data_IF_634116759943
#
_entry.id   IF_634116759943
#
_cell.length_a   1.000
_cell.length_b   1.000
_cell.length_c   1.000
_cell.angle_alpha   90.00
_cell.angle_beta   90.00
_cell.angle_gamma   90.00
#
_symmetry.space_group_name_H-M   'P 1'
#
loop_
_entity.id
_entity.type
_entity.pdbx_description
1 polymer ?
#
# COMPACT_ATOMS: atom_id res chain seq x y z
N UNK A 1 -17.44 18.11 2.97
CA UNK A 1 -16.63 16.61 3.54
C UNK A 1 -15.42 17.29 3.17
N UNK A 2 -14.75 17.86 4.19
CA UNK A 2 -13.04 18.24 4.32
C UNK A 2 -12.53 17.12 4.11
N UNK A 3 -11.13 17.50 3.43
CA UNK A 3 -10.69 16.41 3.17
C UNK A 3 -9.67 14.84 4.01
N UNK A 4 -9.90 15.81 5.26
CA UNK A 4 -9.71 14.73 6.14
C UNK A 4 -10.83 13.25 6.66
N UNK A 5 -11.73 14.78 6.62
CA UNK A 5 -13.42 13.43 6.21
C UNK A 5 -13.27 12.29 5.47
N UNK A 6 -13.01 12.90 4.23
CA UNK A 6 -12.65 11.82 3.28
C UNK A 6 -11.64 11.06 3.28
N UNK A 7 -10.26 11.28 3.57
CA UNK A 7 -9.62 10.23 4.47
C UNK A 7 -9.51 9.25 5.44
N UNK A 8 -10.30 9.49 6.28
CA UNK A 8 -11.25 9.06 7.58
C UNK A 8 -12.05 7.87 6.88
N UNK A 9 -13.18 8.39 5.73
CA UNK A 9 -13.34 6.69 5.06
C UNK A 9 -12.94 5.88 4.86
N UNK A 10 -11.64 5.87 4.34
CA UNK A 10 -10.75 5.17 3.61
C UNK A 10 -9.58 4.44 4.53
N UNK A 11 -9.82 4.67 5.63
CA UNK A 11 -8.94 3.95 7.09
C UNK A 11 -9.13 2.71 7.03
N UNK A 12 -10.03 2.01 6.52
CA UNK A 12 -9.91 0.39 6.76
C UNK A 12 -9.46 -0.04 5.38
N UNK A 13 -9.38 0.69 4.69
CA UNK A 13 -8.62 0.09 3.33
C UNK A 13 -7.15 0.41 3.21
N UNK A 14 -7.00 1.69 3.79
CA UNK A 14 -5.17 1.81 4.25
C UNK A 14 -4.82 0.77 4.79
N UNK A 15 -5.07 0.99 5.64
CA UNK A 15 -4.94 -0.55 6.86
C UNK A 15 -4.73 -1.44 6.11
N UNK A 16 -5.43 -2.25 5.22
CA UNK A 16 -5.25 -3.80 4.81
C UNK A 16 -4.42 -3.58 3.70
N UNK A 17 -4.28 -2.14 2.94
CA UNK A 17 -3.25 -1.89 2.17
C UNK A 17 -1.69 -2.12 2.84
N UNK A 18 -1.71 -1.09 3.71
CA UNK A 18 -0.23 -1.15 4.62
C UNK A 18 -0.19 -2.45 5.19
N UNK A 19 -1.15 -3.56 5.83
CA UNK A 19 -0.54 -4.65 6.24
C UNK A 19 0.11 -5.54 4.95
N UNK A 20 -0.44 -5.44 3.42
CA UNK A 20 -0.11 -6.30 2.64
C UNK A 20 1.19 -6.38 2.32
N UNK A 21 1.15 -4.33 1.82
CA UNK A 21 2.52 -4.08 1.15
C UNK A 21 3.55 -4.54 1.90
N UNK A 22 3.86 -4.39 3.72
CA UNK A 22 4.21 -4.92 4.54
C UNK A 22 4.84 -6.35 4.13
N UNK A 23 3.98 -7.22 4.19
CA UNK A 23 3.81 -8.48 4.26
C UNK A 23 4.67 -8.59 2.91
N UNK A 24 4.18 -8.55 1.63
CA UNK A 24 4.81 -8.46 0.27
C UNK A 24 6.45 -7.75 0.64
N UNK A 25 6.28 -7.11 0.68
CA UNK A 25 7.66 -6.46 1.34
C UNK A 25 9.06 -7.26 1.39
N UNK A 26 8.29 -7.78 3.03
CA UNK A 26 8.95 -8.72 3.94
C UNK A 26 9.67 -9.82 3.37
N UNK A 27 8.31 -10.46 2.57
CA UNK A 27 8.88 -12.23 1.49
C UNK A 27 9.74 -11.52 0.13
N UNK A 28 9.67 -10.52 -0.32
CA UNK A 28 10.27 -9.68 -1.31
C UNK A 28 11.81 -10.42 -1.07
N UNK A 29 11.92 -9.30 0.15
CA UNK A 29 13.33 -8.98 0.90
C UNK A 29 14.21 -9.72 1.69
N UNK A 30 13.39 -10.49 2.40
CA UNK A 30 13.47 -11.43 3.16
C UNK A 30 12.94 -12.50 3.84
N UNK A 31 12.22 -13.18 1.80
CA UNK A 31 11.58 -14.47 2.09
C UNK A 31 12.84 -15.68 2.46
N UNK A 32 12.52 -16.61 2.46
CA UNK A 32 13.12 -18.05 2.34
C UNK A 32 14.13 -18.36 1.35
N UNK A 33 15.12 -18.90 1.49
CA UNK A 33 16.01 -19.35 0.04
C UNK A 33 15.46 -19.76 -1.07
N UNK A 34 13.95 -20.11 -0.74
CA UNK A 34 13.81 -20.82 -2.05
C UNK A 34 12.14 -19.82 -2.75
N UNK A 35 12.26 -18.91 -2.43
CA UNK A 35 11.23 -17.69 -2.68
C UNK A 35 12.06 -17.09 -3.63
N UNK A 36 11.80 -17.35 -4.99
CA UNK A 36 12.84 -16.57 -6.07
C UNK A 36 11.39 -15.53 -6.68
N UNK A 37 10.94 -14.06 -6.72
CA UNK A 37 10.03 -13.55 -6.73
C UNK A 37 9.98 -12.90 -7.73
N UNK A 38 10.96 -13.04 -8.99
CA UNK A 38 10.25 -13.23 -10.04
C UNK A 38 9.53 -14.69 -11.07
N UNK A 39 9.70 -15.84 -9.79
CA UNK A 39 8.82 -16.88 -10.26
C UNK A 39 7.19 -16.55 -10.03
N UNK A 40 7.56 -16.25 -7.76
CA UNK A 40 6.41 -16.21 -7.16
C UNK A 40 5.41 -14.81 -7.23
N UNK A 41 6.19 -13.80 -8.07
CA UNK A 41 5.37 -12.64 -8.47
C UNK A 41 4.58 -12.85 -9.31
N UNK A 42 3.12 -11.98 -9.96
CA UNK A 42 2.38 -11.77 -11.20
C UNK A 42 2.52 -10.55 -11.28
N UNK A 43 2.26 -10.15 -12.42
CA UNK A 43 2.08 -8.70 -13.22
C UNK A 43 0.83 -8.26 -12.40
N UNK A 44 0.13 -8.90 -11.72
CA UNK A 44 -1.17 -8.38 -11.34
C UNK A 44 -0.87 -7.94 -9.80
N UNK A 45 0.17 -8.93 -9.17
CA UNK A 45 0.47 -8.76 -7.44
C UNK A 45 1.21 -7.09 -7.68
N UNK A 46 1.89 -7.00 -8.84
CA UNK A 46 2.66 -5.98 -9.33
C UNK A 46 1.75 -4.69 -9.48
N UNK A 47 0.79 -4.86 -10.21
CA UNK A 47 -0.10 -3.57 -10.05
C UNK A 47 -0.59 -3.49 -9.12
N UNK A 48 -1.15 -4.21 -8.30
CA UNK A 48 -1.84 -4.26 -6.70
C UNK A 48 -0.75 -3.22 -5.81
N UNK A 49 0.57 -3.67 -5.95
CA UNK A 49 1.16 -2.90 -5.01
C UNK A 49 1.49 -1.39 -5.25
N UNK A 50 1.58 -1.53 -6.77
CA UNK A 50 1.49 -0.16 -7.22
C UNK A 50 0.21 0.65 -7.40
N UNK A 51 -0.97 0.15 -6.98
CA UNK A 51 -1.87 0.96 -6.62
C UNK A 51 -2.27 1.54 -5.37
N UNK A 52 -1.91 0.33 -4.58
CA UNK A 52 -2.39 0.78 -3.27
C UNK A 52 -1.01 2.00 -2.55
N UNK A 53 -0.06 1.55 -2.83
CA UNK A 53 0.82 2.44 -2.77
C UNK A 53 0.62 3.75 -2.82
N UNK A 54 0.12 3.98 -4.61
CA UNK A 54 -0.27 5.27 -4.93
C UNK A 54 -1.59 5.65 -3.83
N UNK A 55 -2.58 4.80 -3.44
CA UNK A 55 -3.67 5.55 -2.86
C UNK A 55 -3.10 6.02 -1.57
N UNK A 56 -2.16 5.44 -0.80
CA UNK A 56 -1.24 5.46 0.20
C UNK A 56 -1.02 7.06 0.48
N UNK A 57 -0.10 7.26 -0.56
CA UNK A 57 0.45 8.12 -0.62
C UNK A 57 -0.58 10.10 -1.22
N UNK A 58 -1.34 9.49 -1.76
CA UNK A 58 -2.49 10.02 -2.18
C UNK A 58 -3.20 10.67 -0.58
N UNK A 59 -3.90 9.88 0.08
CA UNK A 59 -4.43 10.23 1.51
C UNK A 59 -3.56 10.87 2.37
N UNK A 60 -2.08 10.71 2.23
CA UNK A 60 -1.17 11.04 3.30
C UNK A 60 -0.99 12.91 2.63
N UNK A 61 -0.72 13.26 1.42
CA UNK A 61 -0.99 14.55 0.50
C UNK A 61 -2.28 15.36 0.72
N UNK A 62 -3.08 14.54 0.87
CA UNK A 62 -4.18 15.22 1.26
C UNK A 62 -4.82 15.44 2.76
N UNK A 63 -4.00 15.16 4.00
CA UNK A 63 -4.61 14.68 5.26
C UNK A 63 -3.16 16.05 5.33
N UNK A 64 -1.89 16.54 4.70
CA UNK A 64 -0.57 17.12 5.07
C UNK A 64 -1.18 18.52 4.63
N UNK A 65 -1.45 18.35 3.42
CA UNK A 65 -1.97 19.42 2.69
C UNK A 65 -3.28 20.40 3.33
N UNK A 66 -4.10 19.50 4.49
CA UNK A 66 -5.12 19.94 4.64
C UNK A 66 -4.76 20.45 6.18
N UNK A 67 -3.90 20.01 6.82
CA UNK A 67 -3.03 20.54 8.01
C UNK A 67 -2.51 21.63 7.82
N UNK A 68 -1.60 22.14 7.03
CA UNK A 68 -0.71 23.36 6.61
C UNK A 68 -1.33 24.50 6.32
#
# INVERSE_FOLDING_TARGET
MTNDELVASQLEELAEISKWLRRERELAFYGEIDFIPTEEYTKEDALKAIEGARKTVKAAEEVIEAVL
#
